data_IF_845539652459
#
_entry.id   IF_845539652459
#
_cell.length_a   1.000
_cell.length_b   1.000
_cell.length_c   1.000
_cell.angle_alpha   90.00
_cell.angle_beta   90.00
_cell.angle_gamma   90.00
#
_symmetry.space_group_name_H-M   'P 1'
#
loop_
_entity.id
_entity.type
_entity.pdbx_description
1 polymer ?
#
# COMPACT_ATOMS: atom_id res chain seq x y z
N UNK A 1 3.80 7.82 12.94
CA UNK A 1 3.33 6.64 13.61
C UNK A 1 2.19 5.60 12.63
N UNK A 2 1.29 6.38 12.50
CA UNK A 2 0.41 5.49 11.20
C UNK A 2 1.04 5.55 9.87
N UNK A 3 2.09 5.92 8.58
CA UNK A 3 3.18 5.60 8.08
C UNK A 3 3.41 4.19 8.45
N UNK A 4 4.01 4.13 9.83
CA UNK A 4 5.07 2.61 9.80
C UNK A 4 3.93 1.51 9.88
N UNK A 5 3.04 1.87 10.26
CA UNK A 5 1.34 0.87 10.99
C UNK A 5 1.32 0.64 9.38
N UNK A 6 1.07 1.62 8.65
CA UNK A 6 0.42 1.08 6.75
C UNK A 6 1.63 0.22 6.51
N UNK A 7 2.70 0.59 6.41
CA UNK A 7 3.69 0.02 5.48
C UNK A 7 3.79 -1.29 5.53
N UNK A 8 3.92 -1.52 7.38
CA UNK A 8 4.32 -2.92 7.76
C UNK A 8 2.65 -3.95 7.50
N UNK A 9 1.65 -3.31 7.12
CA UNK A 9 0.27 -3.89 7.05
C UNK A 9 0.59 -3.98 5.56
N UNK A 10 0.65 -3.33 4.54
CA UNK A 10 0.86 -3.49 3.26
C UNK A 10 1.77 -4.81 3.08
N UNK A 11 2.79 -4.74 3.30
CA UNK A 11 3.69 -6.39 3.44
C UNK A 11 2.97 -7.39 3.92
N UNK A 12 2.70 -7.39 5.25
CA UNK A 12 2.12 -8.33 5.56
C UNK A 12 0.69 -8.95 4.99
N UNK A 13 0.03 -8.03 4.30
CA UNK A 13 -1.68 -8.51 3.49
C UNK A 13 -0.82 -8.43 2.20
N UNK A 14 0.04 -8.38 1.31
CA UNK A 14 0.81 -9.00 0.45
C UNK A 14 1.35 -9.94 0.15
N UNK A 15 2.16 -10.17 1.50
CA UNK A 15 2.42 -11.46 1.84
C UNK A 15 1.26 -12.90 2.22
N UNK A 16 0.34 -12.27 2.98
CA UNK A 16 -0.70 -13.22 3.24
C UNK A 16 -1.35 -13.55 1.89
N UNK A 17 -1.87 -12.65 0.84
CA UNK A 17 -2.55 -12.85 -0.28
C UNK A 17 -1.66 -13.76 -1.37
N UNK A 18 -0.60 -13.71 -1.27
CA UNK A 18 0.98 -14.42 -2.06
C UNK A 18 1.05 -13.68 -3.15
N UNK A 19 2.00 -14.24 -4.31
CA UNK A 19 2.86 -13.54 -5.27
C UNK A 19 1.66 -13.36 -6.69
N UNK A 20 0.54 -14.15 -6.62
CA UNK A 20 -0.23 -13.82 -7.64
C UNK A 20 -1.03 -13.15 -7.65
N UNK A 21 -1.78 -12.63 -6.41
CA UNK A 21 -2.94 -11.69 -6.11
C UNK A 21 -1.88 -10.30 -5.57
N UNK A 22 -3.06 -9.18 -5.47
CA UNK A 22 -2.71 -7.61 -4.84
C UNK A 22 -3.23 -7.33 -4.12
N UNK A 23 -3.29 -6.43 -3.63
CA UNK A 23 -4.46 -5.23 -2.60
C UNK A 23 -4.47 -4.30 -3.12
N UNK A 24 -5.23 -3.26 -2.54
CA UNK A 24 -5.22 -1.79 -2.39
C UNK A 24 -4.56 -0.86 -1.44
N UNK A 25 -4.34 0.18 -1.40
CA UNK A 25 -3.94 0.49 -0.29
C UNK A 25 -4.96 1.20 0.56
N UNK A 26 -5.93 1.14 0.19
CA UNK A 26 -7.07 1.55 0.97
C UNK A 26 -7.61 0.31 1.92
N UNK A 27 -7.20 -1.04 1.73
CA UNK A 27 -6.90 -2.59 2.27
C UNK A 27 -6.51 -2.19 3.89
N UNK A 28 -5.08 -1.78 3.78
CA UNK A 28 -3.99 -1.45 4.50
C UNK A 28 -4.64 -0.28 5.35
N UNK A 29 -5.50 1.10 4.84
CA UNK A 29 -5.98 1.82 5.21
C UNK A 29 -7.14 1.81 6.14
N UNK A 30 -7.59 1.02 5.41
CA UNK A 30 -9.37 0.52 6.80
C UNK A 30 -8.83 -1.28 7.83
N UNK A 31 -7.80 -1.29 7.21
CA UNK A 31 -7.53 -2.26 8.71
C UNK A 31 -6.66 -1.49 9.80
N UNK A 32 -5.70 -0.35 9.39
CA UNK A 32 -5.34 0.66 10.65
C UNK A 32 -6.19 1.50 11.07
N UNK A 33 -7.28 2.53 10.15
CA UNK A 33 -7.77 3.23 10.64
C UNK A 33 -9.53 2.86 10.73
N UNK A 34 -9.87 1.96 10.23
CA UNK A 34 -11.27 1.63 11.15
C UNK A 34 -12.35 2.62 10.35
N UNK A 35 -12.91 3.30 11.06
CA UNK A 35 -14.13 3.91 10.66
C UNK A 35 -13.34 5.47 10.14
N UNK A 36 -12.27 5.47 10.41
CA UNK A 36 -11.33 6.39 9.72
C UNK A 36 -10.73 6.58 8.87
N UNK A 37 -10.51 5.49 7.74
CA UNK A 37 -9.00 5.03 6.93
C UNK A 37 -9.59 6.01 5.84
N UNK A 38 -10.76 6.76 5.62
CA UNK A 38 -10.53 7.90 4.24
C UNK A 38 -9.31 8.78 5.03
N UNK A 39 -8.80 9.10 6.18
CA UNK A 39 -8.00 9.93 6.67
C UNK A 39 -6.60 9.68 6.31
N UNK A 40 -6.48 8.26 6.12
CA UNK A 40 -5.04 7.53 5.99
C UNK A 40 -5.37 7.53 4.66
N UNK A 41 -5.53 7.88 3.77
CA UNK A 41 -5.39 7.41 2.14
C UNK A 41 -4.26 7.78 1.84
N UNK A 42 -4.04 9.14 1.67
CA UNK A 42 -2.74 9.84 1.42
C UNK A 42 -1.64 8.87 2.17
N UNK A 43 -1.35 8.70 3.22
CA UNK A 43 -0.37 8.23 3.97
C UNK A 43 -0.29 6.61 3.14
N UNK A 44 -1.41 5.83 2.90
CA UNK A 44 -0.92 4.42 2.53
C UNK A 44 -0.78 4.63 1.04
N UNK A 45 -1.14 5.72 0.23
CA UNK A 45 -0.16 5.83 -0.99
C UNK A 45 1.03 5.79 -0.86
N UNK A 46 1.20 6.47 -0.13
CA UNK A 46 2.87 7.37 -0.01
C UNK A 46 3.78 6.39 0.57
N UNK A 47 3.31 5.66 1.11
CA UNK A 47 3.70 4.31 1.88
C UNK A 47 3.60 3.20 1.38
N UNK A 48 3.14 3.03 -0.15
CA UNK A 48 2.96 2.24 -1.25
C UNK A 48 4.32 2.21 -2.10
N UNK A 49 4.28 3.95 -2.08
CA UNK A 49 5.36 4.45 -3.29
C UNK A 49 6.88 4.10 -2.78
N UNK A 50 6.61 4.29 -1.38
CA UNK A 50 7.81 4.50 -0.69
C UNK A 50 8.83 2.69 -1.16
N UNK A 51 7.37 1.50 -0.72
CA UNK A 51 7.80 0.19 -0.41
C UNK A 51 7.68 -0.01 -2.08
N UNK A 52 7.66 0.47 -3.01
CA UNK A 52 7.68 0.48 -4.75
C UNK A 52 9.48 1.28 -4.79
N UNK A 53 10.03 2.04 -4.16
CA UNK A 53 10.92 2.68 -4.28
C UNK A 53 12.50 1.74 -3.98
N UNK A 54 11.75 1.21 -2.77
CA UNK A 54 12.81 -0.03 -2.28
C UNK A 54 12.55 -1.40 -2.94
N UNK A 55 11.92 -1.75 -3.84
CA UNK A 55 11.59 -2.44 -4.53
C UNK A 55 10.77 -3.74 -3.94
N UNK A 56 10.27 -3.68 -2.58
CA UNK A 56 10.14 -4.46 -1.72
C UNK A 56 8.19 -4.68 -2.23
N UNK A 57 8.02 -3.59 -2.98
CA UNK A 57 6.30 -4.29 -3.75
C UNK A 57 6.32 -3.48 -4.92
N UNK A 58 5.72 -4.02 -6.38
CA UNK A 58 5.21 -3.20 -7.26
C UNK A 58 3.95 -3.04 -7.16
N UNK A 59 3.54 -1.49 -7.79
CA UNK A 59 2.61 -0.90 -7.61
C UNK A 59 2.28 -0.69 -9.08
N UNK A 60 0.44 -0.69 -9.02
CA UNK A 60 -0.35 -0.98 -10.69
C UNK A 60 -1.86 -0.36 -10.47
N UNK A 61 -1.89 0.00 -11.60
CA UNK A 61 -3.06 0.99 -12.23
C UNK A 61 -3.75 -0.63 -13.21
N UNK A 62 -4.47 -1.19 -13.03
CA UNK A 62 -4.90 -2.74 -13.79
C UNK A 62 -3.86 -3.22 -14.31
N UNK A 63 -3.23 -3.59 -15.35
CA UNK A 63 -1.98 -4.33 -15.93
C UNK A 63 -0.86 -3.35 -15.92
N UNK A 64 -1.28 -2.01 -15.62
CA UNK A 64 0.22 -0.60 -16.39
C UNK A 64 0.82 -1.01 -14.65
N UNK A 65 2.05 -1.27 -14.63
CA UNK A 65 3.67 -0.93 -13.98
C UNK A 65 3.63 0.27 -13.54
N UNK A 66 3.11 1.19 -11.92
CA UNK A 66 3.05 2.61 -11.58
C UNK A 66 4.90 2.59 -12.09
N UNK A 67 5.62 3.74 -12.08
CA UNK A 67 6.62 4.35 -11.81
C UNK A 67 6.02 5.26 -10.40
N UNK A 68 6.31 4.58 -9.06
CA UNK A 68 6.17 5.27 -7.72
C UNK A 68 6.95 6.90 -7.32
N UNK A 69 7.44 7.14 -8.54
CA UNK A 69 7.89 8.88 -9.03
C UNK A 69 6.64 9.40 -9.56
N UNK A 70 5.91 8.82 -10.27
CA UNK A 70 5.01 9.67 -11.45
C UNK A 70 4.10 10.01 -10.47
N UNK A 71 3.52 11.31 -11.16
CA UNK A 71 2.81 12.61 -10.20
C UNK A 71 1.61 11.98 -10.92
#
# INVERSE_FOLDING_TARGET
>A
MSEQLLRETILRMAEERGPSKSICPSDAARAVGGEKWRDLMDDARDSARELAREGAVVVTQGDDVLDPDAT
#
